data_IF_808415164385
#
_entry.id   IF_808415164385
#
_cell.length_a   1.000
_cell.length_b   1.000
_cell.length_c   1.000
_cell.angle_alpha   90.00
_cell.angle_beta   90.00
_cell.angle_gamma   90.00
#
_symmetry.space_group_name_H-M   'P 1'
#
loop_
_entity.id
_entity.type
_entity.pdbx_description
1 polymer ?
#
# COMPACT_ATOMS: atom_id res chain seq x y z
N UNK A 1 3.30 11.47 15.23
CA UNK A 1 2.07 11.43 14.44
C UNK A 1 2.36 10.58 13.41
N UNK A 2 1.80 9.73 13.49
CA UNK A 2 1.88 8.68 11.84
C UNK A 2 1.23 9.64 11.02
N UNK A 3 1.50 9.76 9.89
CA UNK A 3 1.56 10.81 8.87
C UNK A 3 1.09 9.94 7.66
N UNK A 4 -0.28 9.60 7.09
CA UNK A 4 -0.72 9.14 6.10
C UNK A 4 -0.21 9.63 4.97
N UNK A 5 0.45 8.76 4.08
CA UNK A 5 1.22 8.98 2.93
C UNK A 5 0.30 9.21 1.53
N UNK A 6 -0.92 8.38 1.60
CA UNK A 6 -1.78 7.86 0.33
C UNK A 6 -0.62 7.55 -1.07
N UNK A 7 0.03 6.80 -1.05
CA UNK A 7 0.86 6.79 -1.95
C UNK A 7 0.54 5.53 -3.07
N UNK A 8 -0.49 4.80 -2.48
CA UNK A 8 -0.85 3.80 -3.69
C UNK A 8 -2.20 3.98 -4.24
N UNK A 9 -3.46 4.98 -3.85
CA UNK A 9 -4.60 4.87 -4.14
C UNK A 9 -5.35 3.91 -3.91
N UNK A 10 -4.86 2.51 -3.44
CA UNK A 10 -5.70 1.48 -2.70
C UNK A 10 -6.17 1.37 -1.62
N UNK A 11 -7.92 1.55 -1.15
CA UNK A 11 -8.22 2.18 -0.37
C UNK A 11 -9.26 0.64 0.19
N UNK A 12 -8.79 0.91 1.56
CA UNK A 12 -9.38 -0.63 2.64
C UNK A 12 -10.44 0.35 3.82
N UNK A 13 -11.35 -0.25 4.20
CA UNK A 13 -12.16 0.18 5.68
C UNK A 13 -11.65 -0.80 6.69
N UNK A 14 -10.90 0.08 7.70
CA UNK A 14 -9.78 -0.40 8.46
C UNK A 14 -11.03 0.32 10.14
N UNK A 15 -10.92 -0.73 11.15
CA UNK A 15 -11.42 -0.09 12.55
C UNK A 15 -10.80 -0.07 13.24
N UNK A 16 -9.88 1.53 13.31
CA UNK A 16 -9.30 1.96 14.53
C UNK A 16 -9.81 2.68 15.19
N UNK A 17 -9.67 2.85 16.88
CA UNK A 17 -10.31 3.42 18.26
C UNK A 17 -11.37 3.86 17.85
N UNK A 18 -12.59 2.60 17.36
CA UNK A 18 -13.96 2.70 17.60
C UNK A 18 -14.11 3.25 16.02
N UNK A 19 -13.40 3.76 15.41
CA UNK A 19 -13.84 4.45 13.66
C UNK A 19 -13.75 3.92 12.91
N UNK A 20 -14.54 3.58 11.63
CA UNK A 20 -13.91 3.27 10.56
C UNK A 20 -13.60 4.03 9.65
N UNK A 21 -12.51 4.04 9.44
CA UNK A 21 -11.84 4.82 8.65
C UNK A 21 -11.22 4.08 7.00
N UNK A 22 -11.29 5.15 6.13
CA UNK A 22 -10.53 4.18 4.66
C UNK A 22 -9.16 4.75 4.45
N UNK A 23 -8.26 3.67 4.17
CA UNK A 23 -6.62 3.61 4.21
C UNK A 23 -6.12 3.28 3.24
N UNK A 24 -5.26 3.92 2.58
CA UNK A 24 -4.27 3.60 1.84
C UNK A 24 -3.26 2.50 1.68
N UNK A 25 -3.30 1.16 1.19
CA UNK A 25 -2.70 0.12 1.25
C UNK A 25 -1.45 -0.03 2.02
N UNK A 26 -0.60 1.06 1.25
CA UNK A 26 0.82 1.23 1.91
C UNK A 26 0.91 2.01 3.11
N UNK A 27 -0.45 2.67 4.29
CA UNK A 27 -0.68 3.05 5.18
C UNK A 27 -1.13 2.92 5.74
N UNK A 28 -1.06 1.72 5.95
CA UNK A 28 -1.97 0.20 6.78
C UNK A 28 -0.74 -0.43 7.61
N UNK A 29 -0.73 -0.96 9.01
CA UNK A 29 0.23 -1.57 9.54
C UNK A 29 0.12 -3.02 8.95
N UNK A 30 1.21 -3.29 9.33
CA UNK A 30 1.66 -4.93 8.64
C UNK A 30 0.49 -5.64 9.13
N UNK A 31 0.37 -5.74 10.41
CA UNK A 31 -1.21 -6.63 10.89
C UNK A 31 -2.46 -6.08 9.79
N UNK A 32 -2.42 -5.05 9.66
CA UNK A 32 -4.01 -4.61 8.90
C UNK A 32 -3.62 -5.29 7.23
N UNK A 33 -2.39 -5.06 6.74
CA UNK A 33 -2.43 -5.62 5.66
C UNK A 33 -2.04 -7.30 5.39
N UNK A 34 -1.88 -7.93 6.28
CA UNK A 34 -1.93 -9.38 6.53
C UNK A 34 -3.58 -9.50 6.36
N UNK A 35 -4.04 -8.82 7.77
CA UNK A 35 -5.57 -9.89 7.89
C UNK A 35 -6.35 -8.58 6.15
N UNK A 36 -6.00 -8.17 5.28
CA UNK A 36 -6.42 -7.89 4.15
C UNK A 36 -5.94 -8.76 3.23
N UNK A 37 -5.06 -9.38 3.25
CA UNK A 37 -4.47 -10.41 1.84
C UNK A 37 -5.06 -11.55 2.25
N UNK A 38 -5.02 -11.88 4.01
CA UNK A 38 -5.55 -13.01 4.17
C UNK A 38 -6.81 -13.10 3.82
N UNK A 39 -7.90 -12.43 3.62
CA UNK A 39 -9.33 -11.96 3.36
C UNK A 39 -9.58 -12.40 2.03
N UNK A 40 -8.37 -12.01 1.57
CA UNK A 40 -8.56 -12.22 -0.37
C UNK A 40 -7.76 -13.60 -1.05
N UNK A 41 -8.66 -13.84 -2.42
CA UNK A 41 -7.62 -14.95 -2.79
C UNK A 41 -6.44 -14.27 -3.33
N UNK A 42 -5.76 -15.37 -4.26
CA UNK A 42 -4.62 -15.30 -4.21
C UNK A 42 -4.66 -14.69 -5.84
N UNK A 43 -5.73 -14.59 -6.72
CA UNK A 43 -5.50 -13.94 -7.79
C UNK A 43 -6.09 -12.57 -7.06
N UNK A 44 -6.61 -12.05 -6.54
CA UNK A 44 -6.23 -10.65 -6.04
C UNK A 44 -4.94 -10.04 -5.40
N UNK A 45 -3.90 -11.17 -4.84
CA UNK A 45 -2.77 -10.40 -3.97
C UNK A 45 -1.73 -10.36 -5.27
N UNK A 46 -2.05 -11.38 -6.27
CA UNK A 46 -1.21 -11.21 -7.78
C UNK A 46 -1.61 -9.73 -8.32
N UNK A 47 -2.78 -9.30 -8.25
CA UNK A 47 -3.55 -7.77 -8.94
C UNK A 47 -2.52 -6.69 -8.25
N UNK A 48 -2.67 -7.09 -6.60
CA UNK A 48 -2.30 -6.38 -5.75
C UNK A 48 -0.36 -6.03 -6.05
N UNK A 49 0.24 -7.08 -5.70
CA UNK A 49 1.59 -7.33 -6.78
C UNK A 49 1.78 -6.29 -7.87
N UNK A 50 0.90 -6.29 -8.61
CA UNK A 50 1.35 -5.64 -10.17
C UNK A 50 0.54 -4.02 -9.88
N UNK A 51 -0.37 -3.94 -9.04
CA UNK A 51 -0.59 -2.20 -8.89
C UNK A 51 0.11 -1.65 -8.28
N UNK A 52 0.98 -2.28 -6.79
CA UNK A 52 2.37 -1.53 -6.18
C UNK A 52 3.41 -1.19 -6.99
N UNK A 53 3.66 -2.38 -7.91
CA UNK A 53 4.84 -2.45 -8.74
C UNK A 53 4.79 -0.98 -9.30
N UNK A 54 3.41 -0.82 -10.11
CA UNK A 54 3.21 0.17 -11.38
C UNK A 54 2.99 1.69 -10.44
N UNK A 55 2.90 1.72 -9.14
CA UNK A 55 3.10 2.63 -8.54
C UNK A 55 4.47 3.44 -8.30
N UNK A 56 4.90 2.38 -7.34
CA UNK A 56 6.44 2.73 -7.07
C UNK A 56 6.71 3.60 -8.70
N UNK A 57 6.60 2.42 -9.47
CA UNK A 57 7.41 2.98 -10.67
C UNK A 57 6.83 4.54 -10.95
N UNK A 58 5.73 4.52 -11.04
CA UNK A 58 4.95 5.88 -11.56
C UNK A 58 5.70 6.95 -10.75
N UNK A 59 5.78 6.74 -9.01
CA UNK A 59 6.15 7.40 -8.35
C UNK A 59 7.53 7.99 -8.44
N UNK A 60 8.60 6.48 -9.08
CA UNK A 60 9.95 7.03 -9.34
C UNK A 60 10.09 7.65 -10.52
N UNK A 61 9.30 7.57 -11.56
CA UNK A 61 9.47 8.22 -12.49
C UNK A 61 8.86 9.76 -12.30
N UNK A 62 7.85 9.69 -11.53
CA UNK A 62 7.02 11.83 -11.22
C UNK A 62 8.53 12.16 -10.19
N UNK A 63 9.33 11.51 -9.70
CA UNK A 63 9.80 12.45 -8.60
C UNK A 63 11.72 12.27 -8.89
N UNK A 64 12.09 11.57 -10.28
CA UNK A 64 13.07 10.81 -10.51
C UNK A 64 13.77 10.63 -9.69
N UNK A 65 13.32 9.49 -8.81
CA UNK A 65 13.51 8.21 -8.36
C UNK A 65 14.27 6.74 -8.50
N UNK A 66 15.68 6.76 -8.09
CA UNK A 66 16.40 5.69 -8.58
C UNK A 66 16.85 4.65 -7.42
N UNK A 67 17.10 3.63 -7.06
CA UNK A 67 17.64 3.10 -6.10
C UNK A 67 19.07 4.10 -6.34
N UNK A 68 19.68 4.40 -5.04
CA UNK A 68 21.12 4.13 -5.07
C UNK A 68 21.86 2.75 -5.42
N UNK A 69 22.54 2.61 -6.54
CA UNK A 69 23.43 1.48 -6.67
C UNK A 69 24.44 1.17 -5.29
N UNK A 70 24.31 0.39 -4.79
CA UNK A 70 25.25 -0.13 -3.85
C UNK A 70 26.63 -0.84 -4.39
N UNK A 71 27.58 0.44 -4.99
CA UNK A 71 28.74 -0.23 -5.78
C UNK A 71 29.31 -0.88 -3.93
#
# INVERSE_FOLDING_TARGET
MVEFRDLDGSYFRVKRNGKWQNISFSDLTESEMYAVIDSKGMMWLRNMCVFLGQTIRKIGDEFDLVREDKV
#
